data_IF_284655537224
#
_entry.id   IF_284655537224
#
_cell.length_a   1.000
_cell.length_b   1.000
_cell.length_c   1.000
_cell.angle_alpha   90.00
_cell.angle_beta   90.00
_cell.angle_gamma   90.00
#
_symmetry.space_group_name_H-M   'P 1'
#
loop_
_entity.id
_entity.type
_entity.pdbx_description
1 polymer ?
#
# COMPACT_ATOMS: atom_id res chain seq x y z
N UNK A 1 8.51 1.60 -11.83
CA UNK A 1 7.29 1.24 -10.42
C UNK A 1 6.45 2.10 -10.83
N UNK A 2 5.30 1.35 -10.72
CA UNK A 2 3.96 1.87 -10.20
C UNK A 2 3.05 1.67 -9.41
N UNK A 3 2.54 2.31 -8.67
CA UNK A 3 1.14 2.02 -7.89
C UNK A 3 -0.03 2.85 -7.50
N UNK A 4 -1.26 1.82 -7.53
CA UNK A 4 -2.88 2.47 -7.36
C UNK A 4 -3.22 3.11 -6.08
N UNK A 5 -3.50 4.47 -6.31
CA UNK A 5 -4.06 5.15 -4.59
C UNK A 5 -5.28 5.74 -4.56
N UNK A 6 -6.44 5.73 -4.00
CA UNK A 6 -7.45 7.15 -4.11
C UNK A 6 -6.95 7.81 -3.25
N UNK A 7 -7.07 9.32 -3.75
CA UNK A 7 -7.08 10.36 -2.68
C UNK A 7 -8.11 10.89 -2.07
N UNK A 8 -7.85 11.64 -1.23
CA UNK A 8 -9.11 12.03 -0.13
C UNK A 8 -10.61 13.00 -1.11
N UNK A 9 -10.86 12.83 -2.66
CA UNK A 9 -11.21 13.32 -3.09
C UNK A 9 -11.92 12.25 -3.80
N UNK A 10 -11.49 10.68 -3.14
CA UNK A 10 -11.92 9.79 -3.91
C UNK A 10 -11.65 9.69 -5.32
N UNK A 11 -10.40 10.13 -6.09
CA UNK A 11 -10.04 9.98 -7.14
C UNK A 11 -8.85 9.06 -7.35
N UNK A 12 -8.74 8.27 -8.23
CA UNK A 12 -7.72 7.15 -8.50
C UNK A 12 -6.41 8.19 -8.77
N UNK A 13 -5.32 7.18 -8.40
CA UNK A 13 -4.17 7.99 -8.72
C UNK A 13 -2.93 7.00 -8.93
N UNK A 14 -2.14 6.76 -10.05
CA UNK A 14 -1.18 6.43 -10.24
C UNK A 14 0.38 6.88 -10.00
N UNK A 15 0.77 6.24 -8.89
CA UNK A 15 2.19 6.72 -8.67
C UNK A 15 2.80 6.10 -9.58
N UNK A 16 4.09 6.83 -9.77
CA UNK A 16 5.35 6.32 -10.79
C UNK A 16 6.76 6.66 -10.17
N UNK A 17 7.18 5.77 -9.95
CA UNK A 17 8.83 5.90 -9.37
C UNK A 17 9.52 5.15 -10.41
N UNK A 18 10.61 5.92 -11.08
CA UNK A 18 11.04 5.66 -12.05
C UNK A 18 13.13 4.95 -10.97
N UNK A 19 13.51 3.40 -11.46
CA UNK A 19 14.67 3.24 -10.53
C UNK A 19 15.72 3.04 -11.96
N UNK A 20 17.11 3.98 -12.02
CA UNK A 20 17.99 3.79 -12.98
C UNK A 20 19.13 3.79 -12.42
N UNK A 21 20.39 3.77 -13.48
CA UNK A 21 21.74 3.33 -12.86
C UNK A 21 22.59 4.29 -13.83
N UNK A 22 23.34 5.13 -13.00
CA UNK A 22 24.54 6.43 -13.57
C UNK A 22 25.48 5.26 -14.30
N UNK A 23 26.11 6.58 -15.13
CA UNK A 23 27.46 5.88 -15.24
C UNK A 23 28.52 5.44 -14.63
N UNK A 24 28.63 5.68 -13.55
CA UNK A 24 28.85 5.54 -12.36
C UNK A 24 28.70 4.47 -11.41
N UNK A 25 27.13 3.36 -12.33
CA UNK A 25 26.72 2.27 -11.75
C UNK A 25 26.64 2.38 -10.63
N UNK A 26 25.99 3.54 -10.15
CA UNK A 26 24.89 3.91 -8.81
C UNK A 26 23.40 3.81 -9.38
N UNK A 27 22.47 2.70 -8.11
CA UNK A 27 21.31 2.82 -8.08
C UNK A 27 20.48 4.00 -7.50
N UNK A 28 19.86 4.86 -8.95
CA UNK A 28 18.79 6.36 -8.36
C UNK A 28 17.54 5.89 -8.27
N UNK A 29 16.73 6.33 -7.72
CA UNK A 29 15.36 5.76 -7.58
C UNK A 29 14.75 7.15 -7.22
N UNK A 30 13.92 7.80 -8.39
CA UNK A 30 13.09 8.84 -8.47
C UNK A 30 11.52 8.84 -8.09
N UNK A 31 10.78 9.63 -7.09
CA UNK A 31 9.48 10.13 -7.71
C UNK A 31 9.43 10.82 -8.59
N UNK A 32 8.24 10.07 -9.39
CA UNK A 32 8.12 10.90 -10.80
C UNK A 32 7.05 11.92 -10.22
N UNK A 33 5.69 11.04 -10.02
CA UNK A 33 4.27 11.99 -10.54
C UNK A 33 3.02 10.72 -9.72
N UNK A 34 2.41 11.86 -9.33
CA UNK A 34 0.96 11.61 -8.92
C UNK A 34 0.27 11.61 -10.11
N UNK A 35 -0.34 10.73 -11.12
CA UNK A 35 -0.50 11.22 -12.27
C UNK A 35 -2.53 10.70 -12.08
N UNK A 36 -3.76 11.36 -12.11
CA UNK A 36 -4.67 11.12 -12.08
C UNK A 36 -4.89 10.16 -12.99
N UNK A 37 -5.71 8.69 -12.79
CA UNK A 37 -6.58 8.27 -13.77
C UNK A 37 -7.49 8.07 -13.76
N UNK A 38 -8.98 7.59 -15.03
CA UNK A 38 -9.76 7.65 -14.49
C UNK A 38 -10.81 6.28 -14.13
N UNK A 39 -9.77 5.40 -14.50
CA UNK A 39 -9.94 3.96 -14.19
C UNK A 39 -8.85 2.90 -13.47
N UNK A 40 -9.02 1.75 -12.85
CA UNK A 40 -7.77 0.77 -12.80
C UNK A 40 -7.58 -0.37 -13.60
N UNK A 41 -8.22 0.04 -14.65
CA UNK A 41 -7.85 -0.81 -15.98
C UNK A 41 -6.17 -1.17 -16.09
N UNK A 42 -6.08 -2.41 -16.56
CA UNK A 42 -4.73 -2.40 -17.30
C UNK A 42 -4.31 -2.10 -18.48
N UNK A 43 -5.17 -1.63 -19.21
CA UNK A 43 -4.90 -0.69 -19.98
C UNK A 43 -4.42 0.69 -19.85
N UNK A 44 -5.23 1.28 -18.89
CA UNK A 44 -5.51 2.82 -18.53
C UNK A 44 -4.05 2.69 -18.00
N UNK A 45 -4.51 2.14 -16.97
CA UNK A 45 -2.51 2.28 -16.32
C UNK A 45 -1.36 1.95 -17.60
N UNK A 46 -1.28 1.20 -18.24
CA UNK A 46 -0.24 0.92 -19.34
C UNK A 46 0.27 1.93 -19.88
N UNK A 47 -1.41 2.75 -20.45
CA UNK A 47 -0.74 4.08 -21.22
C UNK A 47 -0.42 5.35 -20.46
N UNK A 48 -1.19 5.29 -19.48
CA UNK A 48 -0.21 6.55 -18.61
C UNK A 48 1.05 6.17 -18.22
N UNK A 49 1.38 5.35 -17.79
CA UNK A 49 2.54 4.68 -17.76
C UNK A 49 3.66 4.94 -18.58
N UNK A 50 2.98 4.54 -19.96
CA UNK A 50 3.68 5.13 -21.49
C UNK A 50 3.69 6.65 -21.52
N UNK A 51 2.45 7.68 -21.35
CA UNK A 51 2.19 8.67 -21.71
C UNK A 51 3.51 9.51 -20.46
N UNK A 52 4.01 9.54 -19.33
CA UNK A 52 4.79 9.80 -18.32
C UNK A 52 5.72 9.66 -18.85
N UNK A 53 6.56 8.47 -19.52
CA UNK A 53 7.62 8.33 -19.97
C UNK A 53 8.32 9.05 -20.72
N UNK A 54 6.97 9.17 -22.13
CA UNK A 54 7.24 10.04 -23.39
C UNK A 54 7.12 11.15 -22.72
N UNK A 55 6.42 11.87 -21.78
CA UNK A 55 7.19 13.77 -21.50
C UNK A 55 8.00 13.71 -20.74
N UNK A 56 8.80 12.69 -20.22
CA UNK A 56 10.32 12.45 -19.45
C UNK A 56 11.03 12.60 -20.42
N UNK A 57 10.68 12.13 -21.56
CA UNK A 57 11.51 12.15 -23.24
C UNK A 57 12.49 10.95 -22.74
N UNK A 58 11.89 9.65 -22.27
CA UNK A 58 12.71 8.12 -21.94
C UNK A 58 11.99 7.40 -22.63
N UNK A 59 12.68 6.50 -23.50
CA UNK A 59 12.15 5.72 -24.72
C UNK A 59 12.13 4.21 -23.35
N UNK A 60 10.79 4.05 -23.76
CA UNK A 60 10.31 2.21 -23.05
C UNK A 60 11.66 1.26 -23.40
N UNK A 61 12.48 1.37 -24.45
CA UNK A 61 13.05 0.49 -25.33
C UNK A 61 14.41 0.63 -24.10
N UNK A 62 14.75 1.52 -23.32
CA UNK A 62 15.65 1.12 -21.91
C UNK A 62 14.99 0.84 -20.62
N UNK A 63 14.14 0.10 -21.19
CA UNK A 63 13.12 -0.23 -20.01
C UNK A 63 14.19 -1.60 -19.45
N UNK A 64 14.58 -2.15 -18.40
CA UNK A 64 15.08 -3.46 -18.08
C UNK A 64 14.04 -4.07 -17.01
N UNK A 65 13.16 -3.39 -16.20
CA UNK A 65 12.09 -4.17 -15.32
C UNK A 65 11.27 -3.22 -14.76
N UNK A 66 10.27 -3.86 -14.79
CA UNK A 66 8.81 -3.45 -14.36
C UNK A 66 8.33 -4.03 -12.84
N UNK A 67 7.96 -2.66 -12.38
CA UNK A 67 6.97 -3.61 -10.41
C UNK A 67 6.30 -2.95 -10.34
N UNK A 68 4.97 -4.01 -9.98
CA UNK A 68 3.77 -3.92 -9.63
C UNK A 68 3.22 -4.46 -8.74
N UNK A 69 2.12 -4.70 -7.65
CA UNK A 69 1.83 -5.26 -6.86
C UNK A 69 1.40 -6.66 -7.92
N UNK A 70 0.49 -7.83 -6.83
CA UNK A 70 -0.08 -9.01 -7.19
C UNK A 70 -1.84 -8.72 -8.19
N UNK A 71 -2.33 -7.56 -8.27
CA UNK A 71 -4.04 -7.55 -8.54
C UNK A 71 -3.73 -8.21 -9.91
N UNK A 72 -4.83 -8.50 -10.27
CA UNK A 72 -4.71 -9.10 -12.46
C UNK A 72 -4.61 -8.28 -12.98
N UNK A 73 -5.11 -6.54 -12.48
CA UNK A 73 -4.93 -5.60 -13.89
C UNK A 73 -3.30 -5.11 -13.55
N UNK A 74 -2.33 -5.25 -13.05
CA UNK A 74 -1.42 -5.79 -12.81
C UNK A 74 -0.39 -6.15 -13.35
N UNK A 75 -0.30 -7.67 -12.34
CA UNK A 75 0.21 -8.94 -12.80
C UNK A 75 -0.10 -10.00 -13.94
N UNK A 76 -1.30 -9.87 -14.72
CA UNK A 76 -1.52 -10.76 -15.46
C UNK A 76 -1.43 -11.09 -16.51
N UNK A 77 -1.15 -11.89 -16.46
CA UNK A 77 -0.19 -12.61 -17.88
C UNK A 77 -1.12 -12.52 -19.28
N UNK A 78 -2.15 -12.23 -19.40
CA UNK A 78 -3.05 -12.17 -21.10
C UNK A 78 -3.30 -10.93 -21.04
N UNK A 79 -3.45 -10.14 -20.14
CA UNK A 79 -4.17 -8.25 -20.70
C UNK A 79 -3.62 -7.87 -19.46
N UNK A 80 -2.93 -7.79 -18.39
CA UNK A 80 -2.66 -7.13 -17.07
C UNK A 80 -1.43 -5.88 -17.43
N UNK A 81 -0.86 -5.30 -16.95
CA UNK A 81 0.16 -4.08 -17.33
C UNK A 81 1.38 -4.69 -17.86
N UNK A 82 1.66 -5.62 -16.83
CA UNK A 82 3.04 -6.56 -16.98
C UNK A 82 3.29 -7.50 -18.41
N UNK A 83 1.97 -8.12 -19.30
CA UNK A 83 2.17 -8.59 -19.89
C UNK A 83 2.08 -6.82 -21.27
N UNK A 84 1.23 -6.42 -21.21
CA UNK A 84 1.18 -5.30 -22.05
C UNK A 84 2.57 -4.29 -22.35
N UNK A 85 3.30 -4.05 -21.34
CA UNK A 85 4.53 -3.62 -21.51
C UNK A 85 5.43 -4.43 -21.78
N UNK A 86 5.59 -6.02 -21.29
CA UNK A 86 5.96 -6.45 -22.04
C UNK A 86 6.21 -7.10 -23.44
N UNK A 87 5.02 -7.44 -24.02
CA UNK A 87 4.70 -7.22 -25.60
C UNK A 87 5.77 -5.55 -26.19
N UNK A 88 5.90 -4.81 -26.02
CA UNK A 88 6.06 -3.81 -26.57
C UNK A 88 7.75 -3.48 -26.16
N UNK A 89 8.37 -3.81 -25.05
CA UNK A 89 9.68 -3.89 -24.51
C UNK A 89 9.89 -5.59 -24.09
N UNK A 90 10.16 -6.80 -24.36
CA UNK A 90 10.56 -7.86 -23.86
C UNK A 90 11.35 -8.22 -23.06
N UNK A 91 12.53 -7.03 -22.94
CA UNK A 91 13.25 -7.02 -21.76
C UNK A 91 12.61 -6.70 -20.52
N UNK A 92 11.72 -6.13 -20.50
CA UNK A 92 11.37 -5.19 -19.16
C UNK A 92 10.62 -6.57 -18.09
N UNK A 93 11.36 -7.06 -17.32
CA UNK A 93 10.87 -8.31 -17.05
C UNK A 93 10.01 -7.97 -15.64
N UNK A 94 9.33 -8.50 -15.54
CA UNK A 94 8.57 -7.93 -14.32
C UNK A 94 8.69 -8.41 -13.27
N UNK A 95 8.76 -8.02 -12.13
CA UNK A 95 8.94 -8.32 -10.82
C UNK A 95 7.55 -7.92 -9.75
N UNK A 96 7.50 -9.11 -8.96
CA UNK A 96 6.43 -9.07 -8.03
C UNK A 96 6.50 -7.80 -6.92
N UNK A 97 6.24 -6.79 -6.53
CA UNK A 97 6.36 -6.01 -5.33
C UNK A 97 6.28 -6.86 -4.14
N UNK A 98 7.43 -7.34 -3.25
CA UNK A 98 7.87 -8.04 -2.42
C UNK A 98 7.54 -7.60 -1.00
N UNK A 99 6.56 -6.02 -0.93
CA UNK A 99 5.98 -5.76 -0.03
C UNK A 99 4.53 -6.56 0.22
N UNK A 100 4.16 -6.61 -1.14
CA UNK A 100 2.87 -7.68 -1.27
C UNK A 100 3.13 -9.22 -0.99
N UNK A 101 3.94 -9.57 -1.71
CA UNK A 101 4.46 -11.03 -1.59
C UNK A 101 4.22 -11.33 0.33
N UNK A 102 5.18 -10.96 0.82
CA UNK A 102 5.64 -10.74 2.25
C UNK A 102 3.89 -10.26 3.05
N UNK A 103 3.18 -9.83 2.80
CA UNK A 103 1.79 -9.60 3.05
C UNK A 103 1.05 -10.69 2.86
N UNK A 104 0.61 -11.53 1.28
CA UNK A 104 0.26 -12.56 0.87
C UNK A 104 0.74 -13.82 2.28
N UNK A 105 2.27 -14.02 2.22
CA UNK A 105 2.79 -14.80 3.03
C UNK A 105 2.13 -14.80 4.59
N UNK A 106 2.31 -13.53 5.20
CA UNK A 106 2.09 -13.57 6.66
C UNK A 106 0.15 -13.70 6.62
N UNK A 107 -0.38 -13.17 6.00
CA UNK A 107 -1.97 -13.35 6.14
C UNK A 107 -2.30 -14.27 6.26
N UNK A 108 -1.35 -15.63 4.71
CA UNK A 108 -1.68 -17.09 5.15
C UNK A 108 -1.24 -17.90 6.00
N UNK A 109 -0.29 -17.16 6.64
CA UNK A 109 0.49 -17.82 7.98
C UNK A 109 -0.84 -17.83 8.90
N UNK A 110 -1.22 -16.25 9.20
CA UNK A 110 -2.44 -15.84 10.11
C UNK A 110 -3.36 -16.92 10.31
N UNK A 111 -4.16 -17.11 8.93
CA UNK A 111 -5.32 -17.54 8.16
C UNK A 111 -5.06 -18.91 9.19
N UNK A 112 -4.22 -19.55 9.51
CA UNK A 112 -3.72 -21.25 10.31
C UNK A 112 -3.71 -21.43 11.47
N UNK A 113 -3.80 -20.03 12.20
CA UNK A 113 -3.88 -19.81 13.41
C UNK A 113 -5.22 -19.32 13.64
N UNK A 114 -6.07 -19.93 14.45
CA UNK A 114 -7.63 -19.25 15.33
C UNK A 114 -7.03 -17.96 15.69
N UNK A 115 -6.35 -18.13 17.05
CA UNK A 115 -6.15 -17.11 17.71
C UNK A 115 -6.03 -15.96 17.26
N UNK A 116 -4.87 -15.64 16.36
CA UNK A 116 -4.71 -14.97 15.44
C UNK A 116 -5.10 -13.85 14.68
N UNK A 117 -6.24 -14.99 13.73
CA UNK A 117 -7.49 -14.83 13.52
C UNK A 117 -8.62 -13.75 14.07
N UNK A 118 -8.64 -14.54 15.22
CA UNK A 118 -9.56 -13.78 16.16
C UNK A 118 -9.60 -12.64 16.92
N UNK A 119 -7.77 -12.60 17.32
CA UNK A 119 -7.38 -11.25 17.40
C UNK A 119 -7.52 -10.01 16.73
N UNK A 120 -7.10 -10.37 15.22
CA UNK A 120 -7.31 -9.87 13.78
C UNK A 120 -8.89 -9.13 13.87
N UNK A 121 -9.64 -10.20 14.05
CA UNK A 121 -10.99 -9.26 14.08
C UNK A 121 -11.61 -9.36 15.06
N UNK A 122 -11.08 -9.07 15.78
CA UNK A 122 -11.83 -8.36 17.07
C UNK A 122 -10.91 -6.74 17.47
N UNK A 123 -9.66 -6.65 16.81
CA UNK A 123 -8.93 -5.75 16.49
C UNK A 123 -10.00 -4.63 15.10
N UNK A 124 -10.30 -5.30 14.44
CA UNK A 124 -10.91 -4.91 13.57
C UNK A 124 -12.67 -4.25 13.31
N UNK A 125 -12.99 -4.97 14.64
CA UNK A 125 -14.35 -4.61 14.91
C UNK A 125 -14.64 -3.36 16.23
N UNK A 126 -13.23 -3.30 17.30
CA UNK A 126 -13.19 -3.00 18.19
C UNK A 126 -12.80 -1.19 17.45
N UNK A 127 -12.22 -1.16 16.04
CA UNK A 127 -11.84 -0.11 15.19
C UNK A 127 -13.42 0.50 14.55
N UNK A 128 -13.78 -0.40 14.07
CA UNK A 128 -15.08 0.36 13.19
C UNK A 128 -16.55 0.70 14.38
N UNK A 129 -16.09 0.07 15.36
CA UNK A 129 -17.55 0.37 16.66
C UNK A 129 -16.75 1.61 16.77
N UNK A 130 -15.44 1.92 17.17
CA UNK A 130 -15.30 3.65 17.18
C UNK A 130 -15.20 4.53 16.43
N UNK A 131 -14.96 4.25 15.00
CA UNK A 131 -15.25 5.40 14.19
C UNK A 131 -16.11 5.61 13.28
N UNK A 132 -17.01 4.47 13.31
CA UNK A 132 -18.59 4.74 13.17
C UNK A 132 -19.42 5.47 13.64
N UNK A 133 -19.00 6.46 14.76
CA UNK A 133 -19.62 7.26 15.95
C UNK A 133 -18.53 8.42 16.28
N UNK A 134 -18.83 9.25 15.73
CA UNK A 134 -17.84 10.62 16.52
C UNK A 134 -18.09 10.77 18.21
N UNK A 135 -19.55 10.36 18.55
CA UNK A 135 -19.38 10.35 20.23
C UNK A 135 -18.27 9.68 20.77
N UNK A 136 -18.42 8.18 20.37
CA UNK A 136 -17.34 7.20 20.93
C UNK A 136 -15.96 7.29 20.27
N UNK A 137 -15.69 8.26 19.11
CA UNK A 137 -14.93 8.63 18.43
C UNK A 137 -13.75 9.84 20.12
N UNK A 138 -14.96 10.67 20.13
CA UNK A 138 -14.69 11.40 21.12
C UNK A 138 -14.66 10.86 22.53
N UNK A 139 -15.26 9.98 22.66
CA UNK A 139 -14.64 9.36 24.17
C UNK A 139 -13.62 8.63 24.54
N UNK A 140 -13.00 7.89 23.06
CA UNK A 140 -11.96 7.17 22.77
C UNK A 140 -10.49 8.12 23.28
N UNK A 141 -10.75 9.75 22.59
CA UNK A 141 -9.95 10.39 22.79
C UNK A 141 -9.86 11.13 24.49
N UNK A 142 -10.96 11.15 25.26
CA UNK A 142 -11.04 11.27 26.33
C UNK A 142 -10.13 10.29 27.51
N UNK A 143 -10.36 8.76 27.22
CA UNK A 143 -9.57 8.10 27.83
C UNK A 143 -8.32 7.73 27.54
N UNK A 144 -7.95 8.41 26.48
CA UNK A 144 -6.45 8.76 26.17
C UNK A 144 -5.60 9.85 27.18
N UNK A 145 -6.76 11.06 26.96
CA UNK A 145 -6.09 12.07 27.80
C UNK A 145 -5.80 11.68 29.05
N UNK A 146 -6.76 10.96 29.72
CA UNK A 146 -6.40 10.54 30.99
C UNK A 146 -6.09 9.29 31.34
N UNK A 147 -5.02 8.81 30.25
CA UNK A 147 -4.50 7.28 30.29
C UNK A 147 -2.51 8.10 30.85
N UNK A 148 -1.83 7.31 31.48
CA UNK A 148 -1.01 8.01 31.30
C UNK A 148 0.42 6.91 30.42
N UNK A 149 0.47 7.71 29.51
CA UNK A 149 1.74 7.28 28.96
C UNK A 149 2.87 7.03 28.93
N UNK A 150 3.81 5.95 29.30
CA UNK A 150 5.12 6.50 29.17
C UNK A 150 5.96 7.27 28.03
N UNK A 151 5.29 7.40 26.96
CA UNK A 151 5.86 8.16 26.01
C UNK A 151 4.93 9.02 24.95
N UNK A 152 5.41 10.37 24.44
CA UNK A 152 5.21 10.80 23.65
C UNK A 152 4.54 9.81 22.20
N UNK A 153 5.48 9.18 21.68
CA UNK A 153 5.02 8.28 20.90
C UNK A 153 3.74 6.86 21.42
N UNK A 154 3.77 6.38 22.29
CA UNK A 154 3.03 5.58 22.79
C UNK A 154 1.18 6.60 22.71
N UNK A 155 1.49 7.72 23.48
CA UNK A 155 0.01 8.71 22.87
C UNK A 155 -0.27 8.87 21.59
N UNK A 156 0.65 8.87 20.64
CA UNK A 156 -0.09 9.34 20.05
C UNK A 156 -0.56 8.07 19.24
N UNK A 157 -0.22 6.43 19.20
CA UNK A 157 -0.46 5.90 18.59
C UNK A 157 -1.68 4.75 19.06
N UNK A 158 -1.61 5.02 20.52
CA UNK A 158 -2.74 4.29 21.12
C UNK A 158 -4.14 5.09 20.58
N UNK A 159 -5.00 3.80 20.35
CA UNK A 159 -6.29 4.02 19.61
C UNK A 159 -6.76 4.00 18.51
N UNK A 160 -5.71 5.44 17.79
CA UNK A 160 -5.79 5.69 16.67
C UNK A 160 -5.78 4.86 15.81
N UNK A 161 -4.46 3.42 15.50
CA UNK A 161 -4.58 3.05 13.83
C UNK A 161 -5.47 1.98 13.59
N UNK A 162 -6.03 2.65 12.43
CA UNK A 162 -6.98 1.45 11.88
C UNK A 162 -6.17 0.03 11.53
N UNK A 163 -7.01 -1.12 11.64
CA UNK A 163 -6.46 -2.05 10.48
C UNK A 163 -6.76 -2.24 8.84
N UNK A 164 -5.97 -2.14 8.42
CA UNK A 164 -6.17 -2.40 6.66
C UNK A 164 -5.63 -3.42 6.46
N UNK A 165 -6.83 -4.45 6.12
CA UNK A 165 -6.52 -5.76 5.31
C UNK A 165 -5.82 -5.79 4.15
N UNK A 166 -5.23 -4.44 3.49
CA UNK A 166 -4.51 -4.25 2.36
C UNK A 166 -2.84 -3.94 2.62
N UNK A 167 -2.95 -2.94 3.74
CA UNK A 167 -1.76 -2.02 4.04
C UNK A 167 -1.61 -2.79 5.22
N UNK A 168 -0.12 -3.59 5.09
CA UNK A 168 0.23 -4.91 6.45
C UNK A 168 1.06 -4.44 7.41
N UNK A 169 1.71 -3.46 6.84
CA UNK A 169 2.70 -2.50 7.82
C UNK A 169 1.89 -2.10 9.27
N UNK A 170 0.33 -1.90 8.64
CA UNK A 170 -0.07 -1.19 10.32
C UNK A 170 -1.00 -2.64 10.68
N UNK A 171 -0.82 -3.62 10.94
CA UNK A 171 -1.56 -4.72 11.14
C UNK A 171 -1.16 -5.07 12.64
N UNK A 172 -0.09 -4.55 13.00
CA UNK A 172 0.93 -5.37 14.64
C UNK A 172 0.54 -3.58 15.09
N UNK A 173 0.79 -3.13 14.14
CA UNK A 173 0.60 -1.87 15.09
C UNK A 173 -1.12 -1.21 15.31
N UNK A 174 -2.09 -1.74 14.85
CA UNK A 174 -2.85 -1.61 14.77
C UNK A 174 -3.81 -2.62 16.26
N UNK A 175 -2.93 -3.69 16.61
CA UNK A 175 -3.25 -4.54 17.60
C UNK A 175 -2.81 -3.98 18.63
N UNK A 176 -1.53 -2.93 19.11
CA UNK A 176 -0.52 -2.82 19.89
C UNK A 176 -1.11 -1.02 20.22
N UNK A 177 -1.82 -0.27 19.30
CA UNK A 177 -2.91 0.54 19.32
C UNK A 177 -3.91 -0.03 20.80
N UNK A 178 -4.34 -0.96 20.11
CA UNK A 178 -5.38 -0.97 21.12
C UNK A 178 -4.93 -1.76 22.34
N UNK A 179 -4.02 -2.60 22.35
CA UNK A 179 -3.21 -2.90 23.55
C UNK A 179 -3.08 -2.08 24.95
N UNK A 180 -2.21 -0.99 23.79
CA UNK A 180 -1.71 0.40 24.94
C UNK A 180 -3.10 1.02 25.54
N UNK A 181 -4.03 0.74 25.07
CA UNK A 181 -4.98 1.68 26.19
C UNK A 181 -5.54 0.69 27.17
N UNK A 182 -6.09 -0.76 27.16
CA UNK A 182 -6.04 -1.49 28.01
C UNK A 182 -5.09 -1.77 28.95
N UNK A 183 -3.89 -1.64 28.95
CA UNK A 183 -3.10 -1.95 29.54
C UNK A 183 -2.75 -0.96 31.31
N UNK A 184 -3.70 0.31 31.08
CA UNK A 184 -3.99 1.39 31.89
C UNK A 184 -4.75 1.54 32.15
#
# INVERSE_FOLDING_TARGET
MADETTDVSNMEQLVVCIRWIDEQLEVHEDFIVLYQIDDTCAKTISDSIQDVLLRLNISLSQCRGQTYDGASAMSGPKSGVQKRIKDEQPKALYNHCHGHRLNLACSDSIKRVKIMCDALDTTQKITKLVKKSPQRDTQLEKIRKAALFESEDDYIYAGKRVLCPTRWTVKADAMIAIIKVKDQ
#
